data_IF_497424058554
#
_entry.id   IF_497424058554
#
_cell.length_a   1.000
_cell.length_b   1.000
_cell.length_c   1.000
_cell.angle_alpha   90.00
_cell.angle_beta   90.00
_cell.angle_gamma   90.00
#
_symmetry.space_group_name_H-M   'P 1'
#
loop_
_entity.id
_entity.type
_entity.pdbx_description
1 polymer ?
#
# COMPACT_ATOMS: atom_id res chain seq x y z
N UNK A 1 21.41 -6.43 0.22
CA UNK A 1 20.81 -6.10 -0.65
C UNK A 1 20.33 -4.93 -0.68
N UNK A 2 19.82 -3.87 -1.47
CA UNK A 2 18.50 -2.98 -1.32
C UNK A 2 17.76 -2.97 -2.24
N UNK A 3 16.57 -2.26 -1.60
CA UNK A 3 15.63 -2.66 -3.19
C UNK A 3 14.49 -1.36 -3.84
N UNK A 4 15.03 0.00 -2.97
CA UNK A 4 14.85 1.65 -2.70
C UNK A 4 15.68 2.26 -2.13
N UNK A 5 15.25 3.50 -1.81
CA UNK A 5 15.79 4.37 -1.42
C UNK A 5 14.73 5.39 -0.79
N UNK A 6 15.37 6.40 0.20
CA UNK A 6 14.63 7.87 0.66
C UNK A 6 14.97 8.60 -0.44
N UNK A 7 13.66 9.16 -0.57
CA UNK A 7 13.84 10.56 -1.56
C UNK A 7 13.42 11.74 -0.47
N UNK A 8 14.13 12.34 0.21
CA UNK A 8 14.01 13.39 1.09
C UNK A 8 13.38 14.83 0.97
N UNK A 9 13.61 14.71 -0.26
CA UNK A 9 13.12 16.22 -0.96
C UNK A 9 11.80 15.97 -1.53
N UNK A 10 11.74 14.56 -1.96
CA UNK A 10 9.91 14.24 -2.53
C UNK A 10 9.54 13.94 -1.12
N UNK A 11 10.21 13.57 -0.22
CA UNK A 11 9.27 13.05 1.26
C UNK A 11 9.12 11.61 0.48
N UNK A 12 9.64 10.42 0.24
CA UNK A 12 9.05 9.32 -0.57
C UNK A 12 10.23 8.11 -0.46
N UNK A 13 9.75 6.60 -0.49
CA UNK A 13 10.25 6.30 -0.30
C UNK A 13 10.43 5.60 -1.90
N UNK A 14 11.62 5.42 -2.26
CA UNK A 14 11.26 4.88 -3.98
C UNK A 14 11.90 3.41 -3.92
N UNK A 15 11.17 2.59 -4.85
CA UNK A 15 11.25 1.29 -4.52
C UNK A 15 11.29 1.10 -6.19
N UNK A 16 12.79 0.45 -6.35
CA UNK A 16 13.72 0.65 -7.91
C UNK A 16 13.39 -1.02 -8.52
N UNK A 17 13.12 -1.77 -7.61
CA UNK A 17 12.67 -2.98 -8.18
C UNK A 17 10.77 -3.67 -7.29
N UNK A 18 10.17 -4.52 -8.12
CA UNK A 18 8.63 -4.90 -8.00
C UNK A 18 9.57 -6.18 -7.17
N UNK A 19 10.31 -6.43 -6.91
CA UNK A 19 10.69 -8.03 -6.44
C UNK A 19 11.35 -7.71 -5.07
N UNK A 20 10.19 -7.03 -4.13
CA UNK A 20 10.81 -6.81 -2.91
C UNK A 20 10.75 -8.51 -1.73
N UNK A 21 11.31 -8.36 -1.25
CA UNK A 21 10.98 -9.55 -0.11
C UNK A 21 9.64 -9.66 0.36
N UNK A 22 9.23 -9.13 0.70
CA UNK A 22 7.61 -8.89 0.88
C UNK A 22 6.92 -7.75 0.56
N UNK A 23 5.53 -7.88 0.46
CA UNK A 23 4.82 -6.58 -0.68
C UNK A 23 5.16 -5.56 0.74
N UNK A 24 5.56 -4.33 0.11
CA UNK A 24 5.34 -2.93 0.84
C UNK A 24 4.89 -2.18 0.74
N UNK A 25 3.62 -1.98 1.41
CA UNK A 25 2.06 -1.48 1.67
C UNK A 25 2.66 0.01 1.60
N UNK A 26 1.59 1.25 1.03
CA UNK A 26 1.44 2.80 1.52
C UNK A 26 -0.42 2.16 2.15
N UNK A 27 -0.79 3.27 2.85
CA UNK A 27 -1.98 3.95 2.77
C UNK A 27 -2.09 5.08 1.90
N UNK A 28 -3.27 4.85 1.43
CA UNK A 28 -3.76 5.81 0.37
C UNK A 28 -5.36 6.46 1.41
N UNK A 29 -5.26 7.55 1.76
CA UNK A 29 -7.07 8.00 2.39
C UNK A 29 -6.85 9.11 3.67
N UNK A 30 -7.38 10.08 3.62
CA UNK A 30 -7.23 10.98 4.63
C UNK A 30 -8.37 11.21 5.82
N UNK A 31 -9.54 10.77 5.02
CA UNK A 31 -11.17 10.90 5.68
C UNK A 31 -11.56 9.52 5.78
N UNK A 32 -12.78 9.38 4.84
CA UNK A 32 -13.59 8.56 5.05
C UNK A 32 -12.99 7.12 4.33
N UNK A 33 -13.01 7.45 2.96
CA UNK A 33 -12.07 6.19 2.38
C UNK A 33 -10.59 5.82 2.54
N UNK A 34 -10.33 4.65 2.61
CA UNK A 34 -8.81 4.67 2.79
C UNK A 34 -8.84 2.86 1.78
N UNK A 35 -7.63 2.79 1.60
CA UNK A 35 -7.03 1.88 0.60
C UNK A 35 -5.68 1.23 1.07
N UNK A 36 -5.54 0.17 1.19
CA UNK A 36 -4.20 -0.65 1.44
C UNK A 36 -3.84 -0.63 -0.42
N UNK A 37 -2.45 -0.78 -0.38
CA UNK A 37 -1.94 -0.59 -1.75
C UNK A 37 -0.15 -0.84 -1.81
N UNK A 38 -0.18 -2.47 -2.08
CA UNK A 38 1.78 -2.61 -2.16
C UNK A 38 2.12 -1.74 -3.21
N UNK A 39 3.61 -1.88 -3.66
CA UNK A 39 4.21 -1.81 -4.22
C UNK A 39 3.92 -2.47 -5.35
N UNK A 40 3.36 -3.52 -6.06
CA UNK A 40 2.65 -4.44 -6.72
C UNK A 40 1.63 -4.15 -7.36
N UNK A 41 0.42 -2.98 -6.53
CA UNK A 41 -0.82 -2.72 -6.86
C UNK A 41 -1.64 -3.88 -6.01
N UNK A 42 -0.93 -4.46 -4.93
CA UNK A 42 -1.99 -5.53 -4.51
C UNK A 42 -2.17 -4.89 -3.36
N UNK A 43 -3.87 -5.28 -2.73
CA UNK A 43 -4.48 -4.74 -1.25
C UNK A 43 -5.92 -4.62 -1.57
N UNK A 44 -6.59 -3.87 -1.16
CA UNK A 44 -7.96 -3.53 -0.59
C UNK A 44 -8.27 -2.09 -0.86
N UNK A 45 -9.40 -1.90 -0.79
CA UNK A 45 -10.28 -0.42 -0.12
C UNK A 45 -11.44 -0.15 0.58
N UNK A 46 -12.08 -0.10 1.32
CA UNK A 46 -13.08 0.18 1.94
C UNK A 46 -13.45 2.22 2.86
N UNK A 47 -14.78 2.19 2.97
CA UNK A 47 -15.13 3.35 3.61
C UNK A 47 -15.55 2.84 5.07
N UNK A 48 -14.85 3.59 5.86
CA UNK A 48 -15.01 3.44 7.82
C UNK A 48 -14.53 2.91 7.80
N UNK A 49 -15.24 1.78 7.64
CA UNK A 49 -15.20 0.48 8.74
C UNK A 49 -14.56 -0.75 7.18
N UNK A 50 -14.01 -1.08 7.70
CA UNK A 50 -13.03 -1.95 6.68
C UNK A 50 -13.22 -3.55 7.25
N UNK A 51 -14.11 -3.93 7.84
CA UNK A 51 -14.91 -5.28 8.07
C UNK A 51 -16.34 -5.45 7.04
N UNK A 52 -16.79 -4.10 7.34
CA UNK A 52 -18.72 -4.37 7.29
C UNK A 52 -18.64 -3.06 5.69
N UNK A 53 -17.54 -2.37 5.40
CA UNK A 53 -18.33 -1.44 4.07
C UNK A 53 -16.58 -1.83 3.66
N UNK A 54 -15.91 -2.53 3.35
CA UNK A 54 -15.06 -3.79 2.77
C UNK A 54 -15.52 -3.31 0.98
N UNK A 55 -14.78 -2.49 0.42
CA UNK A 55 -15.52 -2.16 -1.68
C UNK A 55 -14.61 -3.91 -2.09
N UNK A 56 -13.44 -3.95 -2.15
CA UNK A 56 -12.33 -4.81 -3.08
C UNK A 56 -11.73 -5.51 -2.08
N UNK A 57 -12.12 -6.92 -2.64
CA UNK A 57 -11.69 -8.22 -2.09
C UNK A 57 -10.13 -8.28 -1.49
N UNK A 58 -9.37 -8.99 -0.98
CA UNK A 58 -8.33 -8.78 -0.88
C UNK A 58 -7.96 -10.23 -0.08
N UNK A 59 -7.08 -11.60 -0.42
CA UNK A 59 -6.79 -12.97 0.06
C UNK A 59 -5.49 -12.16 0.84
N UNK A 60 -5.71 -13.15 2.14
CA UNK A 60 -4.56 -12.86 3.18
C UNK A 60 -3.73 -14.95 2.83
N UNK A 61 -2.40 -14.69 3.22
CA UNK A 61 -1.69 -15.91 3.34
C UNK A 61 -2.06 -16.42 1.06
#
# INVERSE_FOLDING_TARGET
>A
MKYGYFDDANREYVITTPETPNPWINYSGNQEFFSIISNTAGGYCFYKDARLRRITRYRYN
#
